data_IF_667021170851
#
_entry.id   IF_667021170851
#
_cell.length_a   1.000
_cell.length_b   1.000
_cell.length_c   1.000
_cell.angle_alpha   90.00
_cell.angle_beta   90.00
_cell.angle_gamma   90.00
#
_symmetry.space_group_name_H-M   'P 1'
#
loop_
_entity.id
_entity.type
_entity.pdbx_description
1 polymer ?
#
# COMPACT_ATOMS: atom_id res chain seq x y z
N UNK A 1 -6.06 -9.20 12.30
CA UNK A 1 -5.42 -8.65 10.88
C UNK A 1 -6.13 -7.58 10.10
N UNK A 2 -5.55 -6.12 10.26
CA UNK A 2 -6.43 -5.11 9.75
C UNK A 2 -5.42 -5.17 8.34
N UNK A 3 -6.39 -4.66 7.36
CA UNK A 3 -5.78 -4.29 6.27
C UNK A 3 -4.56 -3.14 6.52
N UNK A 4 -4.55 -2.09 7.84
CA UNK A 4 -3.66 -1.22 7.95
C UNK A 4 -2.39 -2.04 8.35
N UNK A 5 -2.78 -2.71 9.63
CA UNK A 5 -1.42 -4.15 10.04
C UNK A 5 -1.06 -4.57 9.15
N UNK A 6 -1.83 -5.06 7.90
CA UNK A 6 -0.90 -5.56 6.77
C UNK A 6 -0.44 -5.17 5.63
N UNK A 7 -0.82 -3.71 5.18
CA UNK A 7 0.39 -3.18 4.71
C UNK A 7 1.39 -2.34 6.13
N UNK A 8 1.44 -2.26 6.66
CA UNK A 8 2.71 -2.09 7.23
C UNK A 8 3.68 -3.05 7.76
N UNK A 9 2.87 -4.05 7.64
CA UNK A 9 4.25 -5.49 7.69
C UNK A 9 4.73 -5.92 6.62
N UNK A 10 3.98 -5.23 5.22
CA UNK A 10 4.64 -5.77 4.14
C UNK A 10 5.54 -4.19 3.56
N UNK A 11 6.09 -2.97 4.41
CA UNK A 11 6.46 -2.25 4.44
C UNK A 11 7.96 -2.62 3.18
N UNK A 12 8.47 -1.46 2.55
CA UNK A 12 9.74 -1.55 2.11
C UNK A 12 10.47 -0.35 1.98
N UNK A 13 10.87 0.30 3.10
CA UNK A 13 11.54 1.60 3.41
C UNK A 13 12.43 2.10 1.80
N UNK A 14 13.52 1.18 1.16
CA UNK A 14 14.35 1.32 0.66
C UNK A 14 13.34 1.94 -0.92
N UNK A 15 12.43 1.22 -1.03
CA UNK A 15 11.17 1.68 -2.07
C UNK A 15 10.42 3.34 -1.53
N UNK A 16 10.14 3.20 -0.44
CA UNK A 16 9.25 4.04 0.25
C UNK A 16 10.15 5.85 0.23
N UNK A 17 11.44 5.97 0.19
CA UNK A 17 12.21 7.15 -0.07
C UNK A 17 11.92 7.73 -1.65
N UNK A 18 12.19 6.67 -2.06
CA UNK A 18 11.93 6.99 -4.09
C UNK A 18 10.65 7.48 -4.51
N UNK A 19 9.97 6.94 -3.97
CA UNK A 19 8.01 7.10 -4.13
C UNK A 19 8.07 8.59 -3.04
N UNK A 20 8.31 8.82 -2.15
CA UNK A 20 7.98 10.14 -1.74
C UNK A 20 8.48 11.51 -2.41
N UNK A 21 9.94 11.25 -2.80
CA UNK A 21 10.66 12.10 -3.67
C UNK A 21 9.54 12.47 -4.41
N UNK A 22 8.80 11.63 -5.28
CA UNK A 22 8.69 11.52 -6.87
C UNK A 22 6.98 12.71 -6.35
N UNK A 23 6.86 11.85 -5.37
CA UNK A 23 5.50 13.25 -4.47
C UNK A 23 6.38 14.65 -4.08
N UNK A 24 7.16 15.45 -4.28
CA UNK A 24 7.86 15.97 -3.70
C UNK A 24 7.72 16.15 -2.07
N UNK A 25 8.38 14.73 -1.55
CA UNK A 25 8.26 14.78 -0.10
C UNK A 25 6.50 14.95 0.69
N UNK A 26 5.40 15.43 -0.24
CA UNK A 26 4.46 15.50 0.56
C UNK A 26 3.42 14.86 1.57
N UNK A 27 4.04 13.57 0.94
CA UNK A 27 3.30 12.27 1.74
C UNK A 27 4.32 11.22 2.16
N UNK A 28 4.57 10.56 3.30
CA UNK A 28 5.15 9.47 3.39
C UNK A 28 4.40 8.19 2.87
N UNK A 29 5.53 7.36 2.21
CA UNK A 29 4.93 6.42 1.81
C UNK A 29 5.65 4.56 2.36
N UNK A 30 4.65 3.97 2.11
CA UNK A 30 5.15 2.43 2.98
C UNK A 30 6.02 1.47 1.49
N UNK A 31 6.27 2.23 0.28
CA UNK A 31 7.05 1.48 -0.01
C UNK A 31 6.54 0.56 -1.14
N UNK A 32 5.44 -0.13 -1.03
CA UNK A 32 4.51 -1.02 -1.65
C UNK A 32 4.04 -0.89 -2.88
N UNK A 33 4.53 -1.39 -4.21
CA UNK A 33 4.19 -1.24 -5.75
C UNK A 33 2.60 -1.44 -5.66
N UNK A 34 2.07 -0.86 -6.59
CA UNK A 34 0.84 -0.77 -7.30
C UNK A 34 0.07 -2.68 -6.91
N UNK A 35 1.05 -2.99 -7.99
CA UNK A 35 0.61 -4.90 -8.00
C UNK A 35 0.55 -5.75 -6.74
N UNK A 36 1.90 -5.11 -5.64
CA UNK A 36 1.45 -5.87 -4.31
C UNK A 36 0.19 -5.40 -3.23
N UNK A 37 0.21 -4.03 -3.60
CA UNK A 37 -0.76 -3.37 -2.86
C UNK A 37 -2.43 -3.88 -3.46
N UNK A 38 -2.22 -4.27 -4.64
CA UNK A 38 -3.64 -4.86 -4.98
C UNK A 38 -4.44 -6.32 -4.42
N UNK A 39 -2.95 -7.23 -4.69
CA UNK A 39 -2.68 -8.41 -4.10
C UNK A 39 -3.32 -8.56 -2.62
N UNK A 40 -2.75 -7.96 -2.02
CA UNK A 40 -2.90 -7.18 -0.21
C UNK A 40 -4.45 -7.28 -0.13
N UNK A 41 -5.08 -6.05 -0.99
CA UNK A 41 -6.52 -5.86 -0.55
C UNK A 41 -7.42 -6.35 -0.78
N UNK A 42 -6.53 -7.52 -2.34
CA UNK A 42 -8.19 -7.95 -2.66
C UNK A 42 -9.15 -8.97 -2.33
N UNK A 43 -8.87 -9.59 -0.93
CA UNK A 43 -9.53 -9.82 -0.43
C UNK A 43 -10.47 -9.17 0.76
N UNK A 44 -10.07 -8.17 0.98
CA UNK A 44 -10.87 -6.81 1.86
C UNK A 44 -11.67 -6.06 1.18
N UNK A 45 -11.62 -5.95 -0.52
CA UNK A 45 -12.15 -4.96 -1.43
C UNK A 45 -13.61 -5.69 -2.21
N UNK A 46 -13.13 -7.49 -1.75
CA UNK A 46 -14.29 -7.99 -2.35
C UNK A 46 -15.61 -7.87 -2.29
N UNK A 47 -15.79 -7.32 -1.68
CA UNK A 47 -17.68 -7.23 -1.02
C UNK A 47 -18.04 -5.89 -1.52
N UNK A 48 -17.23 -4.69 -2.43
CA UNK A 48 -17.97 -3.99 -2.74
C UNK A 48 -18.51 -3.82 -4.38
N UNK A 49 -18.63 -4.56 -5.06
CA UNK A 49 -18.91 -5.16 -6.19
C UNK A 49 -19.89 -6.06 -6.50
N UNK A 50 -21.28 -6.27 -5.44
CA UNK A 50 -22.46 -6.32 -5.31
C UNK A 50 -23.50 -5.86 -4.50
N UNK A 51 -23.57 -4.82 -4.73
CA UNK A 51 -24.85 -4.02 -4.70
C UNK A 51 -25.52 -3.42 -5.55
#
# INVERSE_FOLDING_TARGET
MTIIELFYENKNDDLAVPMAEYMKNKFPFLGIKTPERKELSKDFLKDTVTS
#
